data_IF_357138036715
#
_entry.id   IF_357138036715
#
_cell.length_a   1.000
_cell.length_b   1.000
_cell.length_c   1.000
_cell.angle_alpha   90.00
_cell.angle_beta   90.00
_cell.angle_gamma   90.00
#
_symmetry.space_group_name_H-M   'P 1'
#
loop_
_entity.id
_entity.type
_entity.pdbx_description
1 polymer ?
#
# COMPACT_ATOMS: atom_id res chain seq x y z
N UNK A 1 15.61 12.66 17.68
CA UNK A 1 15.11 11.15 17.03
C UNK A 1 15.65 11.08 15.78
N UNK A 2 16.50 9.54 15.67
CA UNK A 2 16.81 8.91 14.41
C UNK A 2 15.59 8.95 13.82
N UNK A 3 15.40 9.04 12.49
CA UNK A 3 14.01 8.84 11.68
C UNK A 3 14.21 7.47 11.02
N UNK A 4 13.72 6.36 12.02
CA UNK A 4 13.68 5.20 11.53
C UNK A 4 13.17 4.72 9.84
N UNK A 5 13.86 4.35 9.24
CA UNK A 5 13.47 4.09 7.79
C UNK A 5 12.13 3.35 7.18
N UNK A 6 11.35 3.43 6.44
CA UNK A 6 10.32 2.98 6.30
C UNK A 6 10.09 1.81 4.42
N UNK A 7 9.90 1.33 4.34
CA UNK A 7 9.47 0.44 3.32
C UNK A 7 8.13 0.32 2.92
N UNK A 8 7.57 0.55 2.01
CA UNK A 8 6.70 0.75 1.93
C UNK A 8 5.97 -0.54 0.05
N UNK A 9 5.52 -1.45 0.30
CA UNK A 9 4.84 -2.18 -0.23
C UNK A 9 3.19 -2.46 -0.54
N UNK A 10 2.99 -1.85 -1.90
CA UNK A 10 1.79 -2.47 -2.29
C UNK A 10 1.01 -3.59 -2.12
N UNK A 11 0.06 -4.20 -1.52
CA UNK A 11 -0.29 -5.38 -2.23
C UNK A 11 -1.73 -5.41 -2.65
N UNK A 12 -2.16 -5.77 -3.57
CA UNK A 12 -3.82 -5.98 -4.09
C UNK A 12 -3.96 -7.82 -4.65
N UNK A 13 -3.56 -8.41 -4.06
CA UNK A 13 -3.56 -9.52 -4.45
C UNK A 13 -2.74 -10.61 -5.46
N UNK A 14 -2.49 -9.47 -6.75
CA UNK A 14 -1.40 -10.11 -8.00
C UNK A 14 -0.58 -10.94 -7.54
N UNK A 15 0.04 -11.99 -8.62
CA UNK A 15 1.01 -12.37 -8.47
C UNK A 15 2.48 -11.54 -8.43
N UNK A 16 2.32 -10.67 -8.82
CA UNK A 16 2.96 -9.31 -9.22
C UNK A 16 3.63 -9.04 -7.65
N UNK A 17 2.79 -8.40 -6.91
CA UNK A 17 2.78 -7.81 -5.35
C UNK A 17 3.31 -8.78 -4.90
N UNK A 18 2.98 -10.40 -4.51
CA UNK A 18 3.35 -11.34 -3.46
C UNK A 18 4.81 -11.54 -4.09
N UNK A 19 5.51 -11.21 -5.17
CA UNK A 19 7.01 -11.30 -5.81
C UNK A 19 7.50 -10.13 -5.25
N UNK A 20 6.69 -9.08 -5.60
CA UNK A 20 7.57 -7.81 -5.05
C UNK A 20 7.45 -7.94 -3.32
N UNK A 21 7.02 -8.59 -2.42
CA UNK A 21 7.04 -8.66 -0.88
C UNK A 21 8.14 -9.54 -0.29
N UNK A 22 8.70 -10.50 -1.54
CA UNK A 22 10.06 -11.30 -0.97
C UNK A 22 11.34 -10.24 -0.81
N UNK A 23 11.09 -9.34 -2.33
CA UNK A 23 12.36 -8.36 -2.41
C UNK A 23 12.54 -7.45 -0.92
N UNK A 24 11.18 -6.93 -0.60
CA UNK A 24 10.88 -5.62 -0.07
C UNK A 24 11.36 -5.99 1.49
N UNK A 25 11.13 -7.11 2.09
CA UNK A 25 11.13 -8.18 3.27
C UNK A 25 12.51 -8.32 3.38
N UNK A 26 13.94 -8.28 2.03
CA UNK A 26 15.01 -8.67 2.15
C UNK A 26 15.37 -7.04 2.78
N UNK A 27 15.11 -6.60 1.77
CA UNK A 27 15.43 -4.78 1.83
C UNK A 27 15.60 -4.60 3.46
N UNK A 28 14.35 -4.81 3.64
CA UNK A 28 14.28 -4.11 5.15
C UNK A 28 14.59 -4.47 5.94
N UNK A 29 15.01 -6.33 6.51
CA UNK A 29 15.87 -6.65 7.03
C UNK A 29 17.59 -5.88 6.99
N UNK A 30 18.13 -5.77 5.57
CA UNK A 30 19.31 -5.31 5.11
C UNK A 30 19.48 -4.08 5.59
N UNK A 31 18.02 -2.64 5.52
CA UNK A 31 18.42 -1.34 6.23
C UNK A 31 17.86 -1.71 7.21
N UNK A 32 17.53 -2.47 8.61
CA UNK A 32 16.48 -2.20 9.57
C UNK A 32 14.98 -1.79 9.59
N UNK A 33 14.91 -1.72 8.43
CA UNK A 33 13.90 -0.60 8.26
C UNK A 33 12.41 -1.22 8.61
N UNK A 34 10.98 -0.55 8.81
CA UNK A 34 10.29 -1.12 8.91
C UNK A 34 9.46 -1.32 7.47
N UNK A 35 8.97 -2.72 7.90
CA UNK A 35 8.28 -2.84 6.85
C UNK A 35 6.73 -2.41 6.61
N UNK A 36 5.85 -1.42 5.34
CA UNK A 36 4.51 -1.48 5.87
C UNK A 36 3.52 -1.78 4.35
N UNK A 37 3.18 -3.12 4.67
CA UNK A 37 2.04 -3.35 3.60
C UNK A 37 0.74 -3.20 3.41
N UNK A 38 0.49 -2.13 1.87
CA UNK A 38 -0.70 -1.18 2.02
C UNK A 38 -1.60 -2.03 1.20
N UNK A 39 -2.33 -2.56 1.61
CA UNK A 39 -3.98 -3.15 0.62
C UNK A 39 -4.91 -2.03 0.48
N UNK A 40 -4.86 -1.51 -0.97
CA UNK A 40 -5.70 -0.56 -1.47
C UNK A 40 -7.06 -0.89 -1.76
N UNK A 41 -8.40 -1.27 -1.19
CA UNK A 41 -9.99 -2.11 -1.78
C UNK A 41 -10.66 -0.43 -2.64
N UNK A 42 -10.83 -0.61 -3.44
CA UNK A 42 -12.10 0.44 -4.30
C UNK A 42 -13.33 0.69 -3.62
N UNK A 43 -13.39 1.55 -2.52
CA UNK A 43 -14.40 1.85 -1.93
C UNK A 43 -15.39 2.04 -3.24
N UNK A 44 -16.47 1.38 -2.75
CA UNK A 44 -17.90 2.04 -3.42
C UNK A 44 -17.89 3.66 -3.97
N UNK A 45 -18.04 3.76 -5.23
CA UNK A 45 -18.38 5.18 -5.51
C UNK A 45 -19.73 6.18 -4.84
N UNK A 46 -19.34 6.65 -4.21
CA UNK A 46 -20.35 7.59 -3.05
C UNK A 46 -20.63 8.62 -4.62
N UNK A 47 -21.20 7.97 -4.88
CA UNK A 47 -22.60 8.78 -6.36
C UNK A 47 -22.41 10.43 -5.91
N UNK A 48 -22.11 11.18 -6.19
CA UNK A 48 -22.24 12.96 -5.52
C UNK A 48 -24.17 12.64 -6.15
N UNK A 49 -24.55 12.83 -5.00
CA UNK A 49 -26.22 13.34 -4.73
C UNK A 49 -25.90 14.21 -5.76
N UNK A 50 -27.48 13.78 -7.03
CA UNK A 50 -27.77 14.64 -7.82
C UNK A 50 -28.66 16.18 -7.24
N UNK A 51 -27.48 17.08 -7.39
CA UNK A 51 -27.91 18.21 -7.16
C UNK A 51 -28.10 19.32 -8.46
N UNK A 52 -29.34 18.73 -9.43
CA UNK A 52 -29.81 20.23 -9.79
C UNK A 52 -30.86 19.05 -11.14
N UNK A 53 -32.16 19.71 -9.72
CA UNK A 53 -33.45 19.47 -9.99
C UNK A 53 -33.63 20.83 -10.95
N UNK A 54 -34.01 20.77 -12.26
CA UNK A 54 -34.71 22.19 -12.59
C UNK A 54 -35.96 22.76 -12.47
#
# INVERSE_FOLDING_TARGET
>A
MEKNPRTRVPVDGSQAAERALGQALERAARTKSRLILLCITAGFPTKPSSVNAP
#
